data_IF_617544309215
#
_entry.id   IF_617544309215
#
_cell.length_a   1.000
_cell.length_b   1.000
_cell.length_c   1.000
_cell.angle_alpha   90.00
_cell.angle_beta   90.00
_cell.angle_gamma   90.00
#
_symmetry.space_group_name_H-M   'P 1'
#
loop_
_entity.id
_entity.type
_entity.pdbx_description
1 polymer ?
#
# COMPACT_ATOMS: atom_id res chain seq x y z
N UNK A 1 6.58 -5.03 1.89
CA UNK A 1 6.10 -5.10 2.50
C UNK A 1 5.79 -3.38 2.13
N UNK A 2 5.95 -2.22 1.26
CA UNK A 2 4.66 -0.99 1.64
C UNK A 2 3.89 -0.95 1.10
N UNK A 3 3.63 -1.83 -0.31
CA UNK A 3 2.10 -2.03 -0.96
C UNK A 3 1.71 -2.07 0.62
N UNK A 4 1.72 -3.79 1.47
CA UNK A 4 0.94 -4.02 2.62
C UNK A 4 0.80 -2.66 3.59
N UNK A 5 1.47 -1.76 3.77
CA UNK A 5 0.85 -0.68 4.60
C UNK A 5 0.15 0.17 3.69
N UNK A 6 0.06 0.96 2.24
CA UNK A 6 -0.94 1.60 1.83
C UNK A 6 -2.01 0.72 1.49
N UNK A 7 -2.45 -0.53 1.51
CA UNK A 7 -3.15 -1.03 1.74
C UNK A 7 -4.31 -1.30 3.47
N UNK A 8 -3.24 -1.58 4.11
CA UNK A 8 -3.67 -1.75 5.69
C UNK A 8 -4.71 -0.45 6.06
N UNK A 9 -4.60 0.44 5.57
CA UNK A 9 -5.68 1.62 5.86
C UNK A 9 -6.83 1.92 5.25
N UNK A 10 -6.67 1.54 4.18
CA UNK A 10 -8.53 1.36 3.51
C UNK A 10 -9.15 -0.09 3.95
N UNK A 11 -7.87 -0.84 3.87
CA UNK A 11 -8.57 -2.35 3.55
C UNK A 11 -9.14 -2.63 4.93
N UNK A 12 -8.06 -2.99 5.87
CA UNK A 12 -8.07 -3.01 7.40
C UNK A 12 -8.22 -2.03 8.64
N UNK A 13 -7.83 -0.88 8.77
CA UNK A 13 -8.53 0.08 9.53
C UNK A 13 -8.75 -0.67 10.91
N UNK A 14 -7.85 -1.45 11.53
CA UNK A 14 -8.21 -1.95 12.50
C UNK A 14 -9.38 -2.95 12.92
N UNK A 15 -9.86 -2.84 11.69
CA UNK A 15 -10.99 -4.50 11.95
C UNK A 15 -10.29 -5.43 11.38
N UNK A 16 -10.64 -6.72 12.51
CA UNK A 16 -10.24 -7.87 12.07
C UNK A 16 -11.47 -8.58 10.93
N UNK A 17 -11.40 -9.71 10.12
CA UNK A 17 -12.01 -10.76 9.85
C UNK A 17 -11.84 -11.75 9.38
N UNK A 18 -13.18 -12.29 10.56
CA UNK A 18 -12.82 -13.39 11.08
C UNK A 18 -12.83 -14.74 9.62
N UNK A 19 -12.87 -14.77 8.67
CA UNK A 19 -12.67 -15.60 7.11
C UNK A 19 -12.04 -14.68 6.09
N UNK A 20 -11.18 -15.51 5.12
CA UNK A 20 -11.01 -15.09 4.27
C UNK A 20 -12.23 -14.93 3.35
N UNK A 21 -12.83 -15.38 3.32
CA UNK A 21 -13.83 -15.05 2.72
C UNK A 21 -14.57 -13.32 2.69
N UNK A 22 -14.41 -13.24 3.48
CA UNK A 22 -14.61 -11.92 3.81
C UNK A 22 -13.57 -10.73 3.37
N UNK A 23 -12.35 -11.26 3.81
CA UNK A 23 -11.41 -10.27 3.30
C UNK A 23 -11.01 -10.21 1.96
N UNK A 24 -11.73 -11.28 0.65
CA UNK A 24 -10.86 -11.49 -0.58
C UNK A 24 -11.68 -10.23 -0.98
N UNK A 25 -12.73 -10.14 -1.28
CA UNK A 25 -13.94 -8.72 -1.77
C UNK A 25 -13.41 -7.44 -0.92
N UNK A 26 -12.89 -7.13 0.22
CA UNK A 26 -11.96 -6.19 0.16
C UNK A 26 -10.55 -5.66 -0.39
N UNK A 27 -9.61 -6.92 -0.99
CA UNK A 27 -9.19 -6.95 -1.85
C UNK A 27 -8.89 -6.48 -3.23
N UNK A 28 -9.87 -7.29 -3.83
CA UNK A 28 -10.92 -6.92 -4.77
C UNK A 28 -11.27 -5.56 -4.98
N UNK A 29 -11.94 -5.14 -4.43
CA UNK A 29 -12.65 -3.53 -3.78
C UNK A 29 -10.77 -2.44 -4.13
N UNK A 30 -10.11 -3.06 -3.25
CA UNK A 30 -9.00 -2.18 -3.55
C UNK A 30 -8.40 -2.39 -4.90
N UNK A 31 -8.59 -3.19 -5.55
CA UNK A 31 -7.56 -2.98 -6.79
C UNK A 31 -8.84 -2.71 -7.25
N UNK A 32 -9.76 -2.52 -7.84
CA UNK A 32 -10.49 -2.27 -8.80
C UNK A 32 -11.10 -0.56 -8.65
N UNK A 33 -11.39 -0.69 -7.10
CA UNK A 33 -11.83 1.06 -6.59
C UNK A 33 -11.16 1.76 -6.64
N UNK A 34 -10.43 1.45 -5.30
CA UNK A 34 -9.16 2.22 -4.66
C UNK A 34 -8.01 2.85 -5.20
N UNK A 35 -7.61 1.69 -6.36
CA UNK A 35 -6.31 2.01 -7.16
C UNK A 35 -6.89 2.76 -7.92
N UNK A 36 -7.76 3.18 -8.88
CA UNK A 36 -7.81 4.45 -9.52
C UNK A 36 -7.69 5.91 -9.08
N UNK A 37 -8.53 5.79 -7.85
CA UNK A 37 -8.43 7.39 -7.08
C UNK A 37 -7.39 7.13 -6.21
N UNK A 38 -6.04 6.38 -6.14
CA UNK A 38 -5.46 6.54 -5.13
C UNK A 38 -4.03 6.81 -6.46
N UNK A 39 -4.05 6.39 -7.20
CA UNK A 39 -3.01 5.94 -8.13
C UNK A 39 -1.87 6.71 -8.28
N UNK A 40 -2.14 8.68 -8.39
CA UNK A 40 -0.80 9.32 -8.14
C UNK A 40 0.19 9.52 -6.50
N UNK A 41 -1.32 9.30 -5.64
CA UNK A 41 -0.75 9.23 -4.46
C UNK A 41 -0.28 8.39 -3.74
N UNK A 42 -0.50 6.64 -4.85
CA UNK A 42 0.22 5.18 -4.39
C UNK A 42 1.67 5.41 -4.54
N UNK A 43 2.10 6.15 -5.81
CA UNK A 43 3.34 5.91 -6.35
C UNK A 43 4.14 7.09 -4.98
N UNK A 44 3.39 7.79 -4.67
CA UNK A 44 4.03 8.67 -4.00
C UNK A 44 4.26 8.34 -2.45
N UNK A 45 3.71 7.56 -1.99
CA UNK A 45 3.27 7.00 -0.42
C UNK A 45 4.55 5.16 -0.46
N UNK A 46 4.02 4.77 -1.51
CA UNK A 46 4.73 3.70 -1.87
C UNK A 46 6.73 3.90 -1.91
N UNK A 47 6.99 5.07 -2.39
CA UNK A 47 7.84 5.29 -2.22
C UNK A 47 8.32 6.40 -1.46
N UNK A 48 7.63 7.37 -0.20
CA UNK A 48 7.55 7.85 0.53
C UNK A 48 8.63 7.28 1.78
N UNK A 49 9.67 8.03 2.39
CA UNK A 49 10.86 7.96 3.08
C UNK A 49 11.66 6.54 2.45
N UNK A 50 12.07 6.38 0.77
CA UNK A 50 13.02 5.81 0.77
C UNK A 50 14.07 6.48 0.28
N UNK A 51 14.78 6.35 1.22
CA UNK A 51 16.86 6.87 1.42
C UNK A 51 16.99 6.02 0.17
N UNK A 52 17.07 6.92 -1.06
CA UNK A 52 18.08 6.53 -2.29
C UNK A 52 19.60 6.70 -1.56
N UNK A 53 20.61 5.59 -1.11
CA UNK A 53 22.29 5.99 -0.90
C UNK A 53 22.44 6.31 -2.56
N UNK A 54 23.02 7.58 -2.71
CA UNK A 54 24.05 7.66 -3.65
C UNK A 54 25.26 7.03 -3.03
N UNK A 55 25.69 6.16 -4.14
CA UNK A 55 26.97 5.57 -3.84
C UNK A 55 28.09 7.17 -3.37
N UNK A 56 28.55 7.45 -2.03
CA UNK A 56 29.64 7.93 -1.74
C UNK A 56 31.05 7.89 -2.45
N UNK A 57 31.28 8.58 -3.47
CA UNK A 57 32.83 8.76 -3.83
C UNK A 57 33.80 8.41 -3.07
N UNK A 58 34.42 7.97 -3.22
CA UNK A 58 35.48 6.96 -2.40
C UNK A 58 36.98 8.17 -3.19
N UNK A 59 37.11 9.07 -2.00
CA UNK A 59 38.26 9.89 -2.15
C UNK A 59 39.82 9.22 -1.75
#
# INVERSE_FOLDING_TARGET
>A
ERLWKVMNEPVRNNRYFASAKEFRPKIDDFFNITRPNIDNDLNSRINDNFQVFSRASSS
#
